data_IF_934258005206
#
_entry.id   IF_934258005206
#
_cell.length_a   1.000
_cell.length_b   1.000
_cell.length_c   1.000
_cell.angle_alpha   90.00
_cell.angle_beta   90.00
_cell.angle_gamma   90.00
#
_symmetry.space_group_name_H-M   'P 1'
#
loop_
_entity.id
_entity.type
_entity.pdbx_description
1 polymer ?
#
# COMPACT_ATOMS: atom_id res chain seq x y z
N UNK A 1 -5.46 9.65 -13.14
CA UNK A 1 -5.10 8.76 -11.84
C UNK A 1 -4.48 10.11 -11.09
N UNK A 2 -3.39 11.10 -11.26
CA UNK A 2 -3.05 11.66 -10.41
C UNK A 2 -3.84 12.58 -9.37
N UNK A 3 -4.52 13.64 -10.55
CA UNK A 3 -5.18 14.52 -10.39
C UNK A 3 -6.64 14.06 -9.39
N UNK A 4 -7.12 12.48 -10.00
CA UNK A 4 -8.47 12.22 -9.86
C UNK A 4 -8.34 11.82 -7.69
N UNK A 5 -6.83 11.23 -7.53
CA UNK A 5 -7.17 10.94 -6.49
C UNK A 5 -6.26 11.52 -5.57
N UNK A 6 -5.68 12.73 -5.84
CA UNK A 6 -4.91 13.53 -4.82
C UNK A 6 -5.92 14.16 -3.35
N UNK A 7 -7.11 14.50 -3.53
CA UNK A 7 -7.83 14.38 -2.09
C UNK A 7 -7.85 13.19 -1.45
N UNK A 8 -7.99 11.91 -1.75
CA UNK A 8 -7.84 11.13 -1.14
C UNK A 8 -6.61 10.62 -0.48
N UNK A 9 -5.31 10.74 -1.48
CA UNK A 9 -3.82 10.75 -1.13
C UNK A 9 -3.67 12.29 0.34
N UNK A 10 -3.95 12.87 0.27
CA UNK A 10 -3.56 13.84 1.32
C UNK A 10 -4.18 13.36 2.29
N UNK A 11 -5.75 13.22 2.12
CA UNK A 11 -6.64 13.28 3.48
C UNK A 11 -5.96 11.94 3.69
N UNK A 12 -5.43 10.75 3.59
CA UNK A 12 -4.64 9.64 4.52
C UNK A 12 -3.28 10.25 4.96
N UNK A 13 -2.66 11.19 4.17
CA UNK A 13 -1.40 11.69 4.68
C UNK A 13 -1.50 12.30 6.05
N UNK A 14 -2.67 13.11 5.97
CA UNK A 14 -2.81 13.69 7.01
C UNK A 14 -3.36 12.71 8.29
N UNK A 15 -4.03 11.96 8.12
CA UNK A 15 -4.39 11.30 9.25
C UNK A 15 -3.41 10.09 9.86
N UNK A 16 -2.28 9.48 8.15
CA UNK A 16 -1.22 8.60 8.73
C UNK A 16 0.34 9.94 9.68
N UNK A 17 -0.04 11.34 9.63
CA UNK A 17 0.53 12.20 10.23
C UNK A 17 0.69 12.12 11.72
N UNK A 18 -0.49 11.82 12.06
CA UNK A 18 -1.03 11.75 13.83
C UNK A 18 0.00 10.05 14.28
N UNK A 19 0.52 9.69 13.85
CA UNK A 19 0.96 8.41 14.56
C UNK A 19 2.59 8.77 14.73
N UNK A 20 3.12 9.12 15.90
CA UNK A 20 4.62 9.07 16.17
C UNK A 20 5.27 7.79 15.79
N UNK A 21 5.87 7.55 15.10
CA UNK A 21 6.65 6.42 14.32
C UNK A 21 7.91 6.33 15.29
N UNK A 22 8.34 6.95 15.96
CA UNK A 22 9.40 6.62 16.86
C UNK A 22 9.72 5.77 18.05
N UNK A 23 7.99 5.88 18.60
CA UNK A 23 7.79 4.59 19.54
C UNK A 23 7.33 3.72 18.92
N UNK A 24 7.52 2.42 19.58
CA UNK A 24 7.44 1.36 19.01
C UNK A 24 5.49 1.50 19.24
N UNK A 25 5.07 1.69 20.19
CA UNK A 25 3.29 1.89 20.25
C UNK A 25 2.65 2.48 19.13
N UNK A 26 2.81 3.23 18.65
CA UNK A 26 2.56 4.18 17.41
C UNK A 26 2.92 3.72 16.03
N UNK A 27 4.40 2.97 16.28
CA UNK A 27 4.71 2.53 14.97
C UNK A 27 4.05 1.08 14.43
N UNK A 28 3.98 0.24 16.03
CA UNK A 28 3.21 -0.95 15.84
C UNK A 28 1.99 -0.81 14.77
N UNK A 29 0.95 -0.08 15.61
CA UNK A 29 -0.56 0.68 15.24
C UNK A 29 -0.26 1.03 13.62
N UNK A 30 0.37 1.62 13.11
CA UNK A 30 0.87 2.18 11.61
C UNK A 30 0.59 0.62 10.74
N UNK A 31 1.69 0.04 11.53
CA UNK A 31 1.54 -0.96 10.74
C UNK A 31 0.37 -2.16 10.76
N UNK A 32 -0.19 -2.34 11.79
CA UNK A 32 -1.70 -2.70 11.79
C UNK A 32 -2.75 -2.23 10.74
N UNK A 33 -2.89 -1.09 11.12
CA UNK A 33 -3.62 -0.20 9.93
C UNK A 33 -2.95 -0.32 8.48
N UNK A 34 -1.83 -0.53 8.04
CA UNK A 34 -0.84 -0.45 7.02
C UNK A 34 -1.58 -1.95 6.52
N UNK A 35 -1.42 -2.98 7.47
CA UNK A 35 -1.67 -4.52 6.89
C UNK A 35 -2.98 -4.89 6.99
N UNK A 36 -4.01 -4.50 7.44
CA UNK A 36 -5.16 -4.58 7.63
C UNK A 36 -6.22 -3.84 6.75
N UNK A 37 -5.15 -3.17 5.29
CA UNK A 37 -5.63 -2.60 3.94
C UNK A 37 -4.92 -3.20 3.36
N UNK A 38 -3.47 -3.63 3.37
CA UNK A 38 -2.62 -4.25 2.24
C UNK A 38 -2.91 -5.96 2.09
N UNK A 39 -3.10 -6.41 2.92
CA UNK A 39 -3.28 -8.08 3.24
C UNK A 39 -4.67 -7.77 2.16
N UNK A 40 -5.88 -7.40 2.50
CA UNK A 40 -7.18 -8.11 1.60
C UNK A 40 -6.76 -7.50 0.21
N UNK A 41 -6.00 -6.27 -0.12
CA UNK A 41 -6.00 -5.62 -1.18
C UNK A 41 -4.98 -6.51 -2.28
N UNK A 42 -3.84 -7.05 -1.57
CA UNK A 42 -2.72 -8.00 -2.38
C UNK A 42 -3.75 -9.27 -2.61
N UNK A 43 -4.50 -9.86 -1.73
CA UNK A 43 -5.12 -10.96 -1.84
C UNK A 43 -6.23 -10.94 -3.15
N UNK A 44 -6.63 -9.70 -3.25
CA UNK A 44 -7.84 -9.59 -4.36
C UNK A 44 -6.86 -8.96 -5.37
N UNK A 45 -5.68 -8.83 -6.09
CA UNK A 45 -5.08 -8.43 -6.99
C UNK A 45 -4.73 -9.92 -7.14
N UNK A 46 -4.32 -11.00 -6.58
CA UNK A 46 -4.07 -12.09 -6.96
C UNK A 46 -5.45 -12.95 -7.38
N UNK A 47 -6.54 -12.98 -6.68
CA UNK A 47 -7.66 -13.56 -7.44
C UNK A 47 -8.10 -12.58 -8.63
N UNK A 48 -7.65 -11.27 -8.72
CA UNK A 48 -8.06 -11.05 -10.12
C UNK A 48 -6.98 -11.05 -11.17
N UNK A 49 -5.96 -11.81 -10.96
CA UNK A 49 -5.19 -12.50 -12.13
C UNK A 49 -3.60 -11.34 -12.28
N UNK A 50 -3.26 -10.76 -11.45
CA UNK A 50 -2.37 -9.57 -11.70
C UNK A 50 -1.07 -10.40 -12.09
N UNK A 51 -0.66 -11.73 -11.49
CA UNK A 51 0.49 -12.59 -12.70
C UNK A 51 0.22 -11.88 -13.96
N UNK A 52 -0.97 -12.18 -14.62
CA UNK A 52 -1.46 -12.23 -15.96
C UNK A 52 -0.76 -10.52 -16.30
N UNK A 53 -0.85 -9.76 -15.33
CA UNK A 53 -0.52 -8.02 -15.98
C UNK A 53 1.28 -8.05 -15.13
N UNK A 54 1.50 -8.39 -14.41
CA UNK A 54 3.09 -8.25 -13.93
C UNK A 54 3.59 -9.27 -13.61
N UNK A 55 4.32 -10.40 -14.20
CA UNK A 55 5.49 -11.14 -14.03
C UNK A 55 6.09 -11.17 -12.58
N UNK A 56 6.48 -10.19 -12.64
CA UNK A 56 7.42 -10.08 -11.24
C UNK A 56 6.46 -9.26 -9.69
N UNK A 57 5.13 -9.75 -9.56
CA UNK A 57 3.99 -10.10 -8.63
C UNK A 57 4.89 -10.37 -7.68
N UNK A 58 5.45 -11.28 -7.23
CA UNK A 58 5.86 -12.21 -6.11
C UNK A 58 6.55 -11.10 -5.82
N UNK A 59 7.62 -10.26 -6.40
CA UNK A 59 8.49 -9.61 -6.12
C UNK A 59 7.70 -7.74 -5.77
N UNK A 60 6.71 -7.94 -5.82
CA UNK A 60 5.70 -6.61 -5.64
C UNK A 60 4.92 -6.75 -4.02
N UNK A 61 4.73 -8.33 -4.14
CA UNK A 61 3.68 -8.14 -2.80
C UNK A 61 4.88 -7.74 -1.61
N UNK A 62 3.94 -7.22 -0.47
CA UNK A 62 4.43 -6.68 0.58
C UNK A 62 4.13 -7.61 1.49
N UNK A 63 2.96 -8.19 1.43
CA UNK A 63 2.31 -8.63 2.93
C UNK A 63 3.65 -9.90 3.67
N UNK A 64 4.69 -10.28 3.00
CA UNK A 64 5.84 -11.35 3.73
C UNK A 64 6.37 -10.22 4.40
N UNK A 65 6.62 -9.12 4.01
CA UNK A 65 7.74 -7.71 4.43
C UNK A 65 6.43 -7.42 5.75
N UNK A 66 5.70 -6.79 5.59
CA UNK A 66 4.66 -6.37 7.29
C UNK A 66 4.11 -7.51 7.90
N UNK A 67 3.51 -8.49 7.41
CA UNK A 67 3.58 -9.73 8.54
C UNK A 67 4.72 -9.82 9.31
N UNK A 68 6.07 -10.08 8.65
CA UNK A 68 7.33 -10.11 9.75
C UNK A 68 8.05 -8.85 10.50
N UNK A 69 7.29 -7.86 10.19
CA UNK A 69 7.72 -6.57 10.93
C UNK A 69 6.32 -6.23 12.33
N UNK A 70 5.27 -6.81 11.87
CA UNK A 70 4.53 -7.05 12.85
C UNK A 70 4.62 -8.11 13.99
N UNK A 71 5.22 -9.03 13.35
CA UNK A 71 5.95 -10.15 14.54
C UNK A 71 6.91 -9.51 15.40
N UNK A 72 7.82 -8.67 14.61
CA UNK A 72 8.76 -8.44 15.83
C UNK A 72 8.48 -7.55 16.16
N UNK A 73 7.57 -6.42 16.22
CA UNK A 73 6.96 -6.03 17.28
C UNK A 73 5.83 -6.46 18.31
N UNK A 74 5.29 -8.25 17.99
CA UNK A 74 4.60 -8.31 18.65
C UNK A 74 2.48 -7.96 18.35
N UNK A 75 2.78 -7.41 16.85
CA UNK A 75 1.05 -6.65 16.12
C UNK A 75 1.00 -7.64 15.90
N UNK A 76 -0.57 -8.24 15.35
CA UNK A 76 -1.61 -8.54 14.98
C UNK A 76 -2.18 -7.66 14.15
N UNK A 77 -1.98 -8.01 12.48
CA UNK A 77 -3.43 -7.50 11.76
C UNK A 77 -4.45 -8.03 11.48
N UNK A 78 -5.84 -7.78 11.83
CA UNK A 78 -7.06 -7.54 11.21
C UNK A 78 -7.65 -6.96 9.72
N UNK A 79 -7.47 -7.91 9.07
CA UNK A 79 -8.08 -7.51 7.76
C UNK A 79 -9.46 -6.33 7.50
N UNK A 80 -9.12 -5.83 6.98
CA UNK A 80 -10.36 -4.91 6.48
C UNK A 80 -11.33 -6.01 5.61
N UNK A 81 -12.79 -5.74 5.60
CA UNK A 81 -13.34 -6.25 4.81
C UNK A 81 -13.39 -5.11 3.40
N UNK A 82 -13.36 -5.71 2.31
CA UNK A 82 -13.17 -4.97 1.13
C UNK A 82 -14.54 -4.89 0.53
N UNK A 83 -14.91 -3.81 -0.21
CA UNK A 83 -16.21 -3.92 -1.09
C UNK A 83 -16.50 -4.73 -1.94
N UNK A 84 -17.42 -5.15 -2.50
CA UNK A 84 -17.47 -5.49 -4.15
C UNK A 84 -16.64 -5.64 -4.72
N UNK A 85 -15.57 -6.51 -5.03
CA UNK A 85 -14.67 -5.85 -6.42
C UNK A 85 -14.91 -6.34 -7.08
N UNK A 86 -14.84 -5.73 -8.73
CA UNK A 86 -14.92 -6.30 -9.99
C UNK A 86 -13.34 -6.49 -10.50
N UNK A 87 -13.05 -7.81 -10.32
CA UNK A 87 -11.51 -8.63 -10.67
C UNK A 87 -11.07 -8.21 -11.91
N UNK A 88 -11.05 -7.15 -12.97
CA UNK A 88 -10.83 -6.81 -14.02
C UNK A 88 -9.42 -6.39 -13.94
N UNK A 89 -9.12 -6.32 -15.44
CA UNK A 89 -7.63 -5.26 -15.78
C UNK A 89 -7.65 -3.90 -14.90
N UNK A 90 -8.85 -3.45 -15.15
CA UNK A 90 -8.88 -1.79 -14.38
C UNK A 90 -9.13 -1.90 -13.43
N UNK A 91 -9.62 -2.58 -12.14
CA UNK A 91 -9.19 -3.18 -10.42
C UNK A 91 -7.65 -3.28 -10.28
N UNK A 92 -7.16 -4.08 -11.20
CA UNK A 92 -5.68 -4.62 -11.35
C UNK A 92 -4.60 -3.34 -11.29
N UNK A 93 -4.61 -2.85 -11.89
CA UNK A 93 -4.25 -1.38 -12.70
C UNK A 93 -4.39 0.00 -11.54
N UNK A 94 -5.52 0.15 -11.45
CA UNK A 94 -6.30 0.81 -10.18
C UNK A 94 -5.79 0.77 -8.79
N UNK A 95 -5.76 -0.62 -8.66
CA UNK A 95 -5.13 -0.77 -6.99
C UNK A 95 -3.66 -0.86 -7.05
N UNK A 96 -3.50 -1.36 -7.98
CA UNK A 96 -1.75 -1.06 -8.10
C UNK A 96 -1.35 0.08 -8.05
N UNK A 97 -1.99 1.03 -8.81
CA UNK A 97 -1.35 2.55 -8.70
C UNK A 97 -0.85 3.29 -7.25
N UNK A 98 -1.96 3.12 -6.22
CA UNK A 98 -2.17 2.86 -5.06
C UNK A 98 -0.75 2.57 -4.57
N UNK A 99 -0.64 1.10 -4.15
CA UNK A 99 0.25 0.48 -3.44
C UNK A 99 1.52 0.86 -4.30
N UNK A 100 1.81 1.02 -5.40
CA UNK A 100 3.53 1.11 -5.93
C UNK A 100 3.62 2.86 -5.58
N UNK A 101 2.49 3.93 -5.94
CA UNK A 101 2.54 5.21 -4.94
C UNK A 101 3.25 4.94 -3.60
N UNK A 102 2.61 4.10 -2.97
CA UNK A 102 2.66 4.57 -1.84
C UNK A 102 3.84 4.55 -0.82
N UNK A 103 5.09 4.05 -1.90
CA UNK A 103 6.65 3.21 -1.61
C UNK A 103 6.92 4.69 -1.67
N UNK A 104 7.01 5.62 -2.72
CA UNK A 104 7.40 7.28 -2.88
C UNK A 104 7.16 7.65 -1.04
N UNK A 105 5.91 7.78 -0.57
CA UNK A 105 6.25 8.30 0.45
C UNK A 105 6.55 7.05 1.79
N UNK A 106 6.68 5.66 1.91
CA UNK A 106 7.28 5.08 2.72
C UNK A 106 8.68 5.25 3.06
N UNK A 107 9.45 5.64 1.86
CA UNK A 107 10.98 5.84 1.58
C UNK A 107 11.35 6.88 2.54
N UNK A 108 10.24 8.05 2.79
CA UNK A 108 10.39 9.11 4.30
C UNK A 108 10.35 8.93 5.42
N UNK A 109 8.91 8.06 5.55
CA UNK A 109 8.61 7.52 6.68
C UNK A 109 9.76 6.25 7.09
N UNK A 110 10.79 5.87 6.30
CA UNK A 110 11.84 4.77 6.78
C UNK A 110 12.76 5.76 7.33
N UNK A 111 13.13 6.76 6.55
CA UNK A 111 14.09 7.80 7.33
C UNK A 111 13.65 8.17 8.98
N UNK A 112 12.48 8.65 9.24
CA UNK A 112 11.82 8.77 10.43
C UNK A 112 11.66 7.52 11.68
N UNK A 113 11.42 6.53 10.96
CA UNK A 113 11.75 5.07 11.73
C UNK A 113 13.04 5.08 12.07
N UNK A 114 14.08 4.90 10.77
CA UNK A 114 15.20 4.95 11.29
C UNK A 114 15.62 5.70 12.05
N UNK A 115 15.76 7.02 12.32
CA UNK A 115 15.97 7.90 13.48
C UNK A 115 15.28 7.70 14.77
N UNK A 116 14.63 6.60 15.22
CA UNK A 116 14.41 6.36 16.44
C UNK A 116 14.94 5.79 17.74
N UNK A 117 15.01 5.97 18.97
CA UNK A 117 15.91 5.61 19.52
C UNK A 117 15.56 4.50 20.37
N UNK A 118 14.48 3.97 19.88
CA UNK A 118 13.97 2.77 20.01
C UNK A 118 14.86 1.38 19.37
N UNK A 119 15.58 0.65 19.36
CA UNK A 119 15.92 -0.82 18.44
C UNK A 119 14.78 -1.43 18.38
N UNK A 120 13.81 -1.43 18.77
CA UNK A 120 12.71 -2.04 18.24
C UNK A 120 11.75 -1.96 16.70
N UNK A 121 12.08 -0.50 16.78
CA UNK A 121 11.16 0.65 15.49
C UNK A 121 12.36 0.53 14.57
N UNK A 122 13.76 1.05 14.93
CA UNK A 122 14.71 0.40 13.90
C UNK A 122 14.77 -0.84 13.08
N UNK A 123 14.48 -1.76 13.67
CA UNK A 123 14.70 -2.78 13.16
C UNK A 123 13.71 -3.81 12.45
N UNK A 124 12.13 -3.07 12.16
CA UNK A 124 10.96 -3.45 11.88
C UNK A 124 10.45 -2.57 10.54
N UNK A 125 12.03 -2.47 9.99
CA UNK A 125 11.64 -1.63 8.68
C UNK A 125 11.78 -2.69 7.40
N UNK A 126 11.01 -3.94 6.96
CA UNK A 126 11.26 -4.45 6.03
C UNK A 126 10.21 -3.85 5.42
N UNK A 127 8.82 -3.93 5.62
CA UNK A 127 7.87 -2.68 5.15
C UNK A 127 8.20 -1.81 4.54
N UNK A 128 8.25 -0.81 5.10
CA UNK A 128 8.92 0.57 4.53
C UNK A 128 10.23 0.54 3.36
N UNK A 129 11.47 -0.09 3.68
CA UNK A 129 12.04 -0.40 2.83
C UNK A 129 11.87 -1.37 1.50
N UNK A 130 10.56 -1.95 1.39
CA UNK A 130 10.58 -2.71 0.28
C UNK A 130 10.46 -2.12 -1.09
N UNK A 131 11.60 -3.13 -1.85
CA UNK A 131 11.85 -2.36 -3.01
C UNK A 131 12.40 -0.71 -3.57
N UNK A 132 12.82 -0.52 -2.25
CA UNK A 132 13.82 0.48 -2.32
C UNK A 132 14.93 0.24 -3.33
N UNK A 133 15.36 1.30 -4.27
CA UNK A 133 16.21 1.28 -4.90
C UNK A 133 15.74 0.44 -6.28
N UNK A 134 14.99 -0.35 -6.30
CA UNK A 134 14.48 -1.02 -6.93
C UNK A 134 13.77 -0.52 -8.64
N UNK A 135 13.07 0.42 -8.18
CA UNK A 135 12.41 0.88 -9.46
C UNK A 135 11.10 0.86 -9.56
N UNK A 136 10.32 -0.33 -8.89
CA UNK A 136 8.64 -0.52 -9.26
C UNK A 136 7.90 0.46 -8.98
N UNK A 137 7.97 1.78 -8.92
CA UNK A 137 6.77 2.36 -9.18
C UNK A 137 7.64 2.81 -10.69
N UNK A 138 8.69 3.34 -11.51
CA UNK A 138 8.17 3.62 -12.62
C UNK A 138 8.53 2.59 -13.63
N UNK A 139 8.63 1.01 -12.98
CA UNK A 139 8.52 0.05 -13.94
C UNK A 139 6.62 -0.29 -14.25
N UNK A 140 6.19 -0.02 -12.71
CA UNK A 140 4.67 -0.03 -12.94
C UNK A 140 4.31 1.03 -13.60
N UNK A 141 4.44 2.41 -13.97
CA UNK A 141 4.35 3.51 -14.55
C UNK A 141 4.23 3.10 -15.98
N UNK A 142 5.32 2.59 -16.48
CA UNK A 142 5.89 2.31 -17.41
C UNK A 142 5.25 1.45 -18.50
N UNK A 143 4.63 0.21 -17.43
CA UNK A 143 3.27 -0.67 -18.15
C UNK A 143 2.18 -0.38 -18.20
N UNK A 144 1.71 0.71 -17.34
CA UNK A 144 0.77 1.54 -17.37
C UNK A 144 0.30 1.84 -18.11
N UNK A 145 1.25 3.00 -19.25
CA UNK A 145 1.37 4.03 -20.09
C UNK A 145 1.50 2.92 -21.45
N UNK A 146 1.50 1.87 -21.29
CA UNK A 146 1.27 0.62 -22.26
C UNK A 146 -0.05 -0.36 -22.59
N UNK A 147 -0.71 -0.09 -21.24
CA UNK A 147 -1.75 -1.10 -21.03
C UNK A 147 -3.37 -0.97 -21.88
N UNK A 148 -3.37 -1.03 -23.04
CA UNK A 148 -5.00 -0.79 -23.52
C UNK A 148 -6.02 -0.63 -22.41
N UNK A 149 -6.65 1.02 -23.09
CA UNK A 149 -7.73 1.25 -22.13
C UNK A 149 -8.65 1.83 -22.87
N UNK A 150 -9.59 1.73 -22.46
CA UNK A 150 -10.78 2.46 -23.12
C UNK A 150 -11.61 3.65 -22.37
N UNK A 151 -11.75 4.80 -22.89
CA UNK A 151 -12.50 5.45 -21.46
C UNK A 151 -13.00 5.24 -20.46
N UNK A 152 -13.76 4.15 -20.65
CA UNK A 152 -14.59 3.65 -19.38
C UNK A 152 -13.62 2.81 -18.01
N UNK A 153 -12.74 1.97 -19.14
CA UNK A 153 -11.63 1.57 -17.99
C UNK A 153 -10.42 2.28 -17.18
N UNK A 154 -10.67 3.39 -18.04
CA UNK A 154 -9.92 4.37 -17.23
C UNK A 154 -10.00 5.37 -16.38
N UNK A 155 -11.67 5.63 -15.99
CA UNK A 155 -12.45 5.75 -14.88
C UNK A 155 -12.87 4.24 -13.64
N UNK A 156 -13.29 2.99 -14.30
CA UNK A 156 -12.60 2.18 -13.51
C UNK A 156 -11.53 2.11 -12.93
N UNK A 157 -10.45 2.21 -13.25
CA UNK A 157 -8.68 2.49 -12.96
C UNK A 157 -9.12 3.20 -11.33
N UNK A 158 -9.10 4.61 -12.13
CA UNK A 158 -9.23 5.67 -11.23
C UNK A 158 -10.70 5.03 -9.80
N UNK A 159 -11.64 4.63 -9.70
CA UNK A 159 -12.30 4.14 -8.85
C UNK A 159 -11.90 3.07 -8.59
N UNK A 160 -11.44 2.03 -8.82
CA UNK A 160 -10.44 1.34 -8.12
C UNK A 160 -9.33 2.10 -7.02
N UNK A 161 -8.64 2.63 -7.59
CA UNK A 161 -7.20 3.68 -7.09
C UNK A 161 -8.33 4.36 -5.98
N UNK A 162 -9.45 4.77 -5.86
CA UNK A 162 -10.40 5.69 -4.78
C UNK A 162 -10.89 4.37 -3.60
N UNK A 163 -10.77 3.36 -4.19
CA UNK A 163 -11.52 2.44 -3.34
C UNK A 163 -10.00 1.71 -2.95
N UNK A 164 -9.03 1.82 -3.31
CA UNK A 164 -7.91 1.05 -2.78
C UNK A 164 -7.56 2.25 -1.19
N UNK A 165 -7.64 3.20 -1.37
CA UNK A 165 -7.01 4.78 -0.96
C UNK A 165 -8.35 4.28 0.56
N UNK A 166 -9.75 4.41 0.29
CA UNK A 166 -10.69 4.33 1.16
C UNK A 166 -10.37 3.02 1.84
N UNK A 167 -9.93 2.12 1.84
CA UNK A 167 -9.75 1.01 2.34
C UNK A 167 -8.40 1.07 3.22
N UNK A 168 -7.71 2.14 2.56
CA UNK A 168 -6.24 2.84 4.00
C UNK A 168 -6.79 3.32 5.00
N UNK A 169 -7.97 4.71 4.55
CA UNK A 169 -8.49 5.69 5.47
C UNK A 169 -9.26 5.16 6.34
N UNK A 170 -9.65 4.01 6.53
CA UNK A 170 -10.58 3.02 6.97
C UNK A 170 -9.76 2.43 8.08
N UNK A 171 -9.04 1.87 7.51
CA UNK A 171 -7.63 0.96 8.52
C UNK A 171 -6.80 1.84 9.30
N UNK A 172 -6.70 3.12 8.84
CA UNK A 172 -6.02 3.92 9.98
C UNK A 172 -7.25 4.59 10.99
N UNK A 173 -8.58 4.91 10.40
CA UNK A 173 -9.01 5.29 11.35
C UNK A 173 -9.78 4.31 12.36
N UNK A 174 -9.53 3.12 12.33
CA UNK A 174 -9.71 1.91 13.56
C UNK A 174 -8.69 1.77 14.09
N UNK A 175 -7.94 2.24 13.63
CA UNK A 175 -6.42 1.71 14.37
C UNK A 175 -6.38 2.56 15.96
#
# INVERSE_FOLDING_TARGET
MKAATAAAHHALDERLGQFDLTTTAHYRRFLQASAAALLPLEAALEHAGVAACFDDWARRRRSPAIMADLADLGGVAIPMSLPVQRPDRAFVFGTLYVLEGSRLGAAYLLRVVAASADPKVRRAIRYLGHGAGVGLWHSFLSQLSREPATPDDEVRMIESAREAFAVFAQAVACA
#
